data_IF_203722387587
#
_entry.id   IF_203722387587
#
_cell.length_a   1.000
_cell.length_b   1.000
_cell.length_c   1.000
_cell.angle_alpha   90.00
_cell.angle_beta   90.00
_cell.angle_gamma   90.00
#
_symmetry.space_group_name_H-M   'P 1'
#
loop_
_entity.id
_entity.type
_entity.pdbx_description
1 polymer ?
#
# COMPACT_ATOMS: atom_id res chain seq x y z
N UNK A 1 -8.43 24.79 1.35
CA UNK A 1 -8.13 25.67 1.31
C UNK A 1 -8.45 27.42 1.10
N UNK A 2 -8.35 28.15 0.86
CA UNK A 2 -9.39 29.17 1.42
C UNK A 2 -9.98 30.08 0.22
N UNK A 3 -11.16 30.17 0.69
CA UNK A 3 -12.16 31.01 -0.13
C UNK A 3 -11.64 32.52 -0.30
N UNK A 4 -12.01 33.02 -1.05
CA UNK A 4 -12.52 34.29 -1.67
C UNK A 4 -13.82 34.60 -1.84
N UNK A 5 -14.66 35.39 -1.07
CA UNK A 5 -15.95 35.39 -1.88
C UNK A 5 -16.01 36.95 -2.75
N UNK A 6 -16.26 36.30 -4.05
CA UNK A 6 -16.31 37.42 -5.13
C UNK A 6 -18.35 37.76 -5.24
N UNK A 7 -18.36 39.01 -5.81
CA UNK A 7 -20.00 39.69 -5.68
C UNK A 7 -20.89 38.76 -6.70
N UNK A 8 -21.88 39.41 -6.80
CA UNK A 8 -22.94 38.35 -7.24
C UNK A 8 -22.97 38.21 -8.70
N UNK A 9 -21.92 38.88 -9.30
CA UNK A 9 -22.15 39.16 -10.97
C UNK A 9 -21.11 38.47 -11.84
N UNK A 10 -20.25 37.81 -11.03
CA UNK A 10 -19.00 37.44 -12.17
C UNK A 10 -19.26 35.87 -11.85
N UNK A 11 -18.97 35.22 -13.34
CA UNK A 11 -19.13 34.18 -13.33
C UNK A 11 -17.42 33.42 -13.28
N UNK A 12 -17.48 32.86 -12.60
CA UNK A 12 -15.61 32.16 -12.22
C UNK A 12 -15.97 30.76 -13.41
N UNK A 13 -14.82 30.82 -13.57
CA UNK A 13 -14.60 29.67 -15.25
C UNK A 13 -13.95 28.75 -13.94
N UNK A 14 -13.61 28.74 -12.73
CA UNK A 14 -13.22 28.09 -11.77
C UNK A 14 -14.61 28.13 -10.77
N UNK A 15 -15.62 27.50 -11.00
CA UNK A 15 -16.62 26.86 -9.51
C UNK A 15 -15.84 26.37 -8.86
N UNK A 16 -14.69 27.13 -7.75
CA UNK A 16 -14.25 26.78 -6.55
C UNK A 16 -15.00 25.98 -5.79
N UNK A 17 -15.76 25.01 -5.74
CA UNK A 17 -16.60 24.55 -4.90
C UNK A 17 -16.41 24.76 -3.25
N UNK A 18 -16.90 24.84 -2.78
CA UNK A 18 -16.79 24.38 -0.91
C UNK A 18 -16.28 22.74 -0.95
N UNK A 19 -14.84 22.20 -1.38
CA UNK A 19 -14.93 20.48 -1.01
C UNK A 19 -15.27 19.75 -0.04
N UNK A 20 -16.07 18.72 0.06
CA UNK A 20 -16.66 17.93 1.14
C UNK A 20 -15.70 17.58 1.76
N UNK A 21 -15.61 18.02 2.88
CA UNK A 21 -14.55 17.61 3.97
C UNK A 21 -14.54 16.56 4.62
N UNK A 22 -14.02 15.50 3.62
CA UNK A 22 -14.09 14.20 4.29
C UNK A 22 -13.72 13.76 5.89
N UNK A 23 -13.82 12.90 6.57
CA UNK A 23 -13.05 12.46 7.90
C UNK A 23 -11.67 12.67 7.54
N UNK A 24 -11.09 12.99 8.26
CA UNK A 24 -9.55 13.52 8.60
C UNK A 24 -8.54 12.31 8.55
N UNK A 25 -9.23 10.70 8.52
CA UNK A 25 -8.52 9.33 8.40
C UNK A 25 -8.49 9.02 6.91
N UNK A 26 -9.27 9.66 6.22
CA UNK A 26 -9.65 9.81 4.27
C UNK A 26 -8.78 10.90 4.13
N UNK A 27 -7.81 11.03 4.56
CA UNK A 27 -6.96 12.02 3.67
C UNK A 27 -5.66 11.47 3.47
N UNK A 28 -5.55 12.25 2.24
CA UNK A 28 -3.84 11.36 1.42
C UNK A 28 -2.84 11.67 2.36
N UNK A 29 -2.01 11.10 3.29
CA UNK A 29 -0.80 11.23 3.82
C UNK A 29 0.02 12.35 2.49
N UNK A 30 1.23 12.61 3.13
CA UNK A 30 2.41 12.60 2.11
C UNK A 30 3.13 11.54 1.74
N UNK A 31 2.61 11.46 0.67
CA UNK A 31 3.11 9.91 -0.30
C UNK A 31 4.26 10.58 -1.67
N UNK A 32 4.66 9.62 -1.36
CA UNK A 32 6.77 9.66 -2.25
C UNK A 32 6.36 8.91 -3.56
N UNK A 33 7.00 9.66 -4.62
CA UNK A 33 7.16 9.35 -5.95
C UNK A 33 8.64 8.67 -6.05
N UNK A 34 9.11 7.30 -6.00
CA UNK A 34 10.18 7.30 -6.28
C UNK A 34 10.76 6.66 -7.11
N UNK A 35 11.92 6.38 -7.99
CA UNK A 35 12.14 5.35 -8.52
C UNK A 35 13.72 4.64 -8.53
N UNK A 36 14.71 4.84 -8.79
CA UNK A 36 16.09 4.08 -8.42
C UNK A 36 16.82 5.27 -7.16
N UNK A 37 16.55 5.10 -5.98
CA UNK A 37 17.37 5.98 -5.03
C UNK A 37 16.44 5.43 -3.82
N UNK A 38 16.93 6.56 -2.74
CA UNK A 38 16.35 6.27 -1.61
C UNK A 38 15.52 7.57 -1.00
N UNK A 39 14.59 7.79 -0.16
CA UNK A 39 14.02 8.85 0.45
C UNK A 39 14.35 8.73 1.92
N UNK A 40 14.64 9.74 2.83
CA UNK A 40 14.83 9.57 4.28
C UNK A 40 13.59 10.45 4.72
N UNK A 41 12.78 10.25 5.67
CA UNK A 41 11.77 11.26 6.39
C UNK A 41 12.56 11.13 8.14
N UNK A 42 12.60 12.59 8.11
CA UNK A 42 12.97 12.02 9.65
C UNK A 42 12.11 13.84 10.59
N UNK A 43 11.55 13.50 11.57
CA UNK A 43 10.68 14.64 12.25
C UNK A 43 11.22 14.02 14.29
N UNK A 44 11.03 15.28 14.95
CA UNK A 44 10.95 15.02 16.53
C UNK A 44 10.06 14.70 16.47
N UNK A 45 8.46 14.77 15.98
CA UNK A 45 7.43 14.83 16.46
C UNK A 45 6.71 13.13 15.48
N UNK A 46 5.24 13.52 14.91
CA UNK A 46 4.76 12.59 14.76
C UNK A 46 5.29 12.55 13.21
N UNK A 47 5.10 11.30 12.41
CA UNK A 47 5.14 11.29 10.98
C UNK A 47 4.03 10.48 10.52
N UNK A 48 3.23 11.20 9.76
CA UNK A 48 2.19 10.74 8.49
C UNK A 48 2.59 10.06 7.34
N UNK A 49 3.05 8.80 6.77
CA UNK A 49 3.32 8.95 5.96
C UNK A 49 2.57 8.05 4.81
N UNK A 50 2.18 8.67 3.61
CA UNK A 50 1.02 7.37 2.80
C UNK A 50 2.41 6.62 2.09
N UNK A 51 1.72 5.88 0.76
CA UNK A 51 2.64 5.05 0.12
C UNK A 51 3.53 5.27 -0.83
N UNK A 52 4.68 4.58 -0.98
CA UNK A 52 5.66 5.48 -1.70
C UNK A 52 5.91 4.36 -2.77
N UNK A 53 5.27 5.07 -3.88
CA UNK A 53 4.96 4.37 -5.27
C UNK A 53 6.30 4.84 -6.44
N UNK A 54 6.03 3.64 -7.29
CA UNK A 54 6.87 3.93 -8.45
C UNK A 54 6.13 4.57 -9.71
N UNK A 55 5.89 5.67 -10.02
CA UNK A 55 5.17 6.62 -10.74
C UNK A 55 5.27 6.10 -12.20
N UNK A 56 6.18 5.37 -12.74
CA UNK A 56 5.88 4.59 -13.92
C UNK A 56 4.97 3.45 -14.01
N UNK A 57 4.89 2.85 -13.14
CA UNK A 57 3.59 1.55 -12.82
C UNK A 57 2.41 1.84 -12.50
N UNK A 58 2.09 3.33 -12.78
CA UNK A 58 0.09 4.35 -12.01
C UNK A 58 -0.06 4.40 -13.41
N UNK A 59 -1.33 4.90 -13.71
CA UNK A 59 -1.88 5.29 -15.02
C UNK A 59 -1.45 5.99 -15.47
N UNK A 60 -1.08 6.42 -16.86
CA UNK A 60 -0.81 7.66 -17.49
C UNK A 60 -1.67 8.68 -17.64
N UNK A 61 -1.34 10.16 -17.67
CA UNK A 61 -2.09 11.31 -17.90
C UNK A 61 -3.00 11.08 -19.63
N UNK A 62 -4.03 12.13 -20.07
CA UNK A 62 -4.76 11.85 -20.91
C UNK A 62 -4.28 11.76 -22.16
N UNK A 63 -3.63 12.96 -22.37
CA UNK A 63 -2.47 13.27 -23.41
C UNK A 63 -1.25 11.86 -23.98
N UNK A 64 -1.18 10.86 -23.54
CA UNK A 64 -0.41 9.36 -23.77
C UNK A 64 -1.57 9.16 -24.62
N UNK A 65 -0.66 8.55 -25.69
CA UNK A 65 -1.61 8.20 -26.88
C UNK A 65 -1.67 6.63 -26.43
N UNK A 66 -2.97 6.44 -26.12
CA UNK A 66 -3.92 5.13 -25.85
C UNK A 66 -2.92 3.61 -26.42
N UNK A 67 -2.51 3.90 -27.45
CA UNK A 67 -1.38 2.51 -28.11
C UNK A 67 -0.28 2.88 -27.79
N UNK A 68 0.12 3.01 -26.55
CA UNK A 68 1.66 3.31 -25.91
C UNK A 68 1.47 3.37 -24.67
N UNK A 69 0.10 2.57 -23.55
CA UNK A 69 0.26 2.83 -22.28
C UNK A 69 1.19 1.63 -22.12
N UNK A 70 2.16 2.22 -21.15
CA UNK A 70 3.36 1.10 -21.35
C UNK A 70 4.09 1.60 -19.45
N UNK A 71 3.91 0.54 -18.47
CA UNK A 71 4.16 0.42 -17.52
C UNK A 71 5.04 0.02 -17.18
N UNK A 72 6.31 0.02 -16.21
CA UNK A 72 7.39 -0.13 -15.63
C UNK A 72 8.12 0.28 -14.62
N UNK A 73 8.65 -0.72 -13.98
CA UNK A 73 9.59 -0.40 -12.64
C UNK A 73 10.43 0.42 -13.25
N UNK A 74 11.14 1.21 -12.29
CA UNK A 74 12.59 1.84 -12.03
C UNK A 74 13.17 1.73 -10.67
N UNK A 75 12.77 0.43 -9.99
CA UNK A 75 13.38 0.67 -8.28
C UNK A 75 14.34 -0.28 -8.70
N UNK A 76 15.88 0.04 -8.25
CA UNK A 76 16.76 -0.82 -8.13
C UNK A 76 17.14 -1.68 -6.47
N UNK A 77 17.55 -2.54 -6.80
CA UNK A 77 17.96 -4.10 -5.70
C UNK A 77 17.89 -2.68 -4.24
N UNK A 78 18.90 -1.99 -4.73
CA UNK A 78 18.89 -0.65 -3.05
C UNK A 78 18.22 0.12 -2.98
N UNK A 79 17.37 0.29 -3.60
CA UNK A 79 15.77 1.33 -3.69
C UNK A 79 15.37 1.21 -2.05
N UNK A 80 15.07 2.35 -1.55
CA UNK A 80 14.96 2.26 0.12
C UNK A 80 14.01 3.38 0.60
N UNK A 81 13.34 3.14 1.57
CA UNK A 81 12.63 4.26 1.95
C UNK A 81 13.13 3.92 3.75
N UNK A 82 13.48 4.75 4.37
CA UNK A 82 13.81 5.19 5.65
C UNK A 82 13.14 6.69 6.30
N UNK A 83 12.34 5.75 7.48
CA UNK A 83 11.74 7.33 8.45
C UNK A 83 11.80 6.93 9.75
N UNK A 84 11.98 8.29 10.08
CA UNK A 84 12.57 8.28 11.68
C UNK A 84 11.35 9.53 11.83
N UNK A 85 11.22 9.05 13.71
CA UNK A 85 10.68 9.53 15.06
C UNK A 85 11.00 9.67 16.16
N UNK A 86 11.68 10.93 16.52
CA UNK A 86 12.90 10.88 17.71
C UNK A 86 11.24 11.04 19.03
N UNK A 87 10.52 11.57 18.98
CA UNK A 87 9.75 11.53 19.81
C UNK A 87 8.19 11.00 19.85
N UNK A 88 7.76 11.22 18.76
CA UNK A 88 6.33 10.53 18.28
C UNK A 88 5.84 9.08 17.53
N UNK A 89 5.08 9.12 16.89
CA UNK A 89 4.76 7.75 16.41
C UNK A 89 5.16 8.14 14.98
N UNK A 90 5.41 6.78 14.28
CA UNK A 90 5.29 6.89 13.08
C UNK A 90 4.17 6.02 12.30
N UNK A 91 2.91 6.65 11.54
CA UNK A 91 2.08 6.28 11.02
C UNK A 91 2.20 6.05 9.09
N UNK A 92 2.12 4.62 8.61
CA UNK A 92 2.25 3.93 7.57
C UNK A 92 0.69 4.04 6.43
N UNK A 93 -0.01 5.18 6.11
CA UNK A 93 -1.75 4.61 6.20
C UNK A 93 -1.33 4.90 4.51
N UNK A 94 -1.59 3.80 4.43
CA UNK A 94 -1.96 2.77 2.67
C UNK A 94 -3.56 2.58 2.01
N UNK A 95 -4.09 2.77 2.98
CA UNK A 95 -6.07 2.24 3.34
C UNK A 95 -6.54 3.48 3.40
N UNK A 96 -7.34 3.49 3.02
CA UNK A 96 -9.23 4.21 3.89
C UNK A 96 -10.38 3.84 3.48
N UNK A 97 -11.53 3.82 3.84
CA UNK A 97 -12.67 3.75 3.48
C UNK A 97 -13.37 5.28 3.22
N UNK A 98 -14.03 5.36 2.14
CA UNK A 98 -14.54 6.76 1.80
C UNK A 98 -16.26 6.46 2.60
N UNK A 99 -17.05 7.50 2.62
CA UNK A 99 -17.88 7.23 3.39
C UNK A 99 -19.14 6.66 2.50
N UNK A 100 -19.07 6.45 1.38
CA UNK A 100 -20.07 6.65 0.24
C UNK A 100 -19.60 5.41 -0.18
N UNK A 101 -21.03 4.54 -0.80
CA UNK A 101 -21.29 2.89 -1.46
C UNK A 101 -22.38 2.01 -0.89
N UNK A 102 -22.24 0.68 -1.32
CA UNK A 102 -22.99 -0.44 -0.92
C UNK A 102 -22.75 -0.73 0.11
N UNK A 103 -21.60 -0.80 0.55
CA UNK A 103 -20.72 -1.93 1.69
C UNK A 103 -19.13 -1.02 1.79
N UNK A 104 -19.14 -0.97 3.31
CA UNK A 104 -17.66 -0.69 3.60
C UNK A 104 -16.52 -0.92 2.82
N UNK A 105 -15.80 -0.38 1.97
CA UNK A 105 -14.53 -0.98 0.87
C UNK A 105 -13.72 -0.34 1.22
N UNK A 106 -12.67 -0.95 2.10
CA UNK A 106 -11.06 -0.28 2.22
C UNK A 106 -10.37 -0.50 0.91
N UNK A 107 -9.81 0.35 0.48
CA UNK A 107 -9.32 1.09 -1.05
C UNK A 107 -7.47 1.74 -0.38
N UNK A 108 -6.98 1.13 -1.12
CA UNK A 108 -5.53 2.32 -1.24
C UNK A 108 -5.79 3.15 -1.72
N UNK A 109 -5.04 4.40 -0.18
CA UNK A 109 -5.47 5.75 -0.39
C UNK A 109 -4.78 6.17 -1.56
N UNK A 110 -3.82 6.21 -2.32
CA UNK A 110 -3.60 6.81 -3.61
C UNK A 110 -4.36 6.34 -4.53
N UNK A 111 -5.01 5.00 -4.61
CA UNK A 111 -6.42 4.66 -5.55
C UNK A 111 -7.68 5.65 -5.61
N UNK A 112 -8.22 5.32 -3.93
CA UNK A 112 -8.83 6.15 -3.74
C UNK A 112 -8.82 8.12 -4.17
N UNK A 113 -7.55 8.16 -4.26
CA UNK A 113 -6.71 9.63 -4.69
C UNK A 113 -7.60 9.58 -6.01
N UNK A 114 -6.95 8.56 -6.80
CA UNK A 114 -6.71 8.26 -8.55
C UNK A 114 -7.83 8.71 -8.94
N UNK A 115 -9.06 7.85 -8.18
CA UNK A 115 -10.56 7.87 -8.58
C UNK A 115 -11.81 9.13 -8.45
N UNK A 116 -11.16 9.58 -7.25
CA UNK A 116 -11.74 10.99 -7.10
C UNK A 116 -11.41 12.06 -7.80
N UNK A 117 -9.94 12.40 -8.02
CA UNK A 117 -9.38 13.37 -8.84
C UNK A 117 -9.10 13.14 -10.42
N UNK A 118 -8.39 12.05 -10.50
CA UNK A 118 -8.03 11.79 -11.70
C UNK A 118 -9.05 11.04 -13.07
N UNK A 119 -10.26 10.39 -12.19
CA UNK A 119 -10.91 9.65 -13.42
C UNK A 119 -12.18 10.78 -14.00
N UNK A 120 -12.52 10.74 -15.04
CA UNK A 120 -13.61 11.20 -15.75
C UNK A 120 -14.89 10.41 -15.22
N UNK A 121 -15.67 11.20 -14.93
CA UNK A 121 -17.36 10.55 -14.64
C UNK A 121 -17.96 10.27 -15.79
N UNK A 122 -18.76 9.03 -15.74
CA UNK A 122 -19.18 8.69 -16.94
C UNK A 122 -20.56 9.62 -16.79
N UNK A 123 -21.26 9.56 -15.75
CA UNK A 123 -22.75 10.17 -15.92
C UNK A 123 -22.57 10.95 -15.12
N UNK A 124 -22.29 11.36 -14.04
CA UNK A 124 -22.49 12.78 -13.07
C UNK A 124 -21.27 13.79 -12.65
N UNK A 125 -21.09 15.11 -13.57
CA UNK A 125 -20.05 15.64 -13.95
C UNK A 125 -19.53 16.56 -12.47
N UNK A 126 -20.40 16.55 -11.77
CA UNK A 126 -20.11 17.12 -10.06
C UNK A 126 -19.14 16.30 -9.50
N UNK A 127 -18.67 15.06 -9.39
CA UNK A 127 -18.23 13.77 -8.07
C UNK A 127 -16.51 14.18 -8.47
N UNK A 128 -15.86 14.25 -9.40
CA UNK A 128 -14.37 13.92 -9.76
C UNK A 128 -13.85 15.36 -10.40
N UNK A 129 -12.36 16.00 -10.12
CA UNK A 129 -11.90 16.64 -10.48
C UNK A 129 -11.82 17.50 -11.51
N UNK A 130 -11.35 16.05 -12.52
CA UNK A 130 -10.96 15.81 -13.66
C UNK A 130 -12.06 16.47 -15.04
N UNK A 131 -13.24 16.17 -14.37
CA UNK A 131 -14.23 16.95 -15.05
C UNK A 131 -13.93 18.30 -15.39
N UNK A 132 -13.63 18.90 -14.39
CA UNK A 132 -12.89 20.49 -14.48
C UNK A 132 -11.69 20.84 -14.80
N UNK A 133 -10.67 19.63 -14.55
CA UNK A 133 -9.47 20.45 -14.90
C UNK A 133 -8.78 19.00 -15.83
N UNK A 134 -9.46 19.03 -16.55
CA UNK A 134 -8.55 18.15 -17.25
C UNK A 134 -7.48 17.67 -17.69
N UNK A 135 -6.46 18.83 -17.66
CA UNK A 135 -4.59 18.66 -17.25
C UNK A 135 -4.50 17.86 -16.49
N UNK A 136 -5.33 16.75 -15.20
CA UNK A 136 -5.10 15.91 -14.13
C UNK A 136 -5.48 14.90 -14.25
N UNK A 137 -6.26 14.55 -15.77
CA UNK A 137 -6.96 13.63 -16.06
C UNK A 137 -6.43 12.05 -16.65
N UNK A 138 -6.56 11.44 -16.17
CA UNK A 138 -6.07 10.17 -16.68
C UNK A 138 -6.24 9.62 -17.95
N UNK A 139 -5.73 8.87 -19.01
CA UNK A 139 -6.14 7.48 -20.10
C UNK A 139 -7.36 6.75 -19.57
N UNK A 140 -7.21 6.25 -18.62
CA UNK A 140 -7.53 5.09 -18.21
C UNK A 140 -9.55 5.60 -17.89
N UNK A 141 -10.42 4.58 -17.48
CA UNK A 141 -11.57 4.60 -17.42
C UNK A 141 -12.25 3.68 -15.77
N UNK A 142 -11.01 3.68 -15.33
CA UNK A 142 -10.73 3.07 -14.31
C UNK A 142 -9.60 2.40 -13.44
N UNK A 143 -9.61 2.97 -12.08
CA UNK A 143 -8.06 2.60 -11.54
C UNK A 143 -7.82 1.03 -10.59
N UNK A 144 -8.97 0.82 -10.81
CA UNK A 144 -8.71 -0.72 -10.09
C UNK A 144 -7.68 -1.75 -10.14
N UNK A 145 -7.18 -1.67 -11.67
CA UNK A 145 -6.16 -2.48 -11.80
C UNK A 145 -5.04 -2.26 -11.58
N UNK A 146 -4.67 -0.85 -10.71
CA UNK A 146 -3.48 -1.31 -10.16
C UNK A 146 -3.16 -0.84 -9.27
N UNK A 147 -3.99 -1.52 -8.02
CA UNK A 147 -4.39 -1.72 -7.18
C UNK A 147 -2.93 -1.90 -6.34
N UNK A 148 -2.43 -3.32 -6.80
CA UNK A 148 -1.20 -4.27 -6.61
C UNK A 148 -0.14 -2.87 -6.30
N UNK A 149 -0.19 -1.86 -7.21
CA UNK A 149 1.11 -1.20 -7.62
C UNK A 149 1.20 0.15 -6.72
N UNK A 150 -0.65 0.93 -6.54
CA UNK A 150 -0.65 1.37 -5.66
C UNK A 150 0.05 1.65 -4.04
N UNK A 151 0.07 0.24 -3.83
CA UNK A 151 0.50 -0.44 -2.76
C UNK A 151 1.94 -1.03 -2.57
N UNK A 152 3.07 -1.21 -4.05
CA UNK A 152 3.96 -1.56 -4.11
C UNK A 152 5.12 -0.42 -3.90
N UNK A 153 5.83 -0.69 -2.58
CA UNK A 153 7.22 0.05 -1.90
C UNK A 153 8.06 -0.53 -2.30
N UNK A 154 9.50 0.41 -2.33
CA UNK A 154 10.66 -0.17 -2.89
C UNK A 154 11.21 -1.33 -1.77
N UNK A 155 12.30 -2.41 -2.76
CA UNK A 155 12.55 -3.40 -1.66
C UNK A 155 12.85 -3.53 -0.17
N UNK A 156 13.20 -2.41 0.61
CA UNK A 156 13.66 -1.89 1.64
C UNK A 156 12.91 -1.01 2.19
N UNK A 157 12.36 -1.01 3.38
CA UNK A 157 11.45 -0.03 4.81
C UNK A 157 12.36 -0.45 5.65
N UNK A 158 12.53 1.03 5.87
CA UNK A 158 13.36 0.55 7.75
C UNK A 158 12.34 1.99 8.33
N UNK A 159 11.37 1.98 9.41
CA UNK A 159 10.91 2.72 10.23
C UNK A 159 11.55 2.65 11.83
N UNK A 160 12.16 3.61 12.76
CA UNK A 160 12.48 3.57 13.46
C UNK A 160 11.23 4.89 14.29
N UNK A 161 10.91 4.57 15.30
CA UNK A 161 9.99 5.29 16.36
C UNK A 161 10.91 5.36 17.31
N UNK A 162 11.73 6.36 17.95
CA UNK A 162 12.84 6.26 19.62
C UNK A 162 11.79 6.12 20.55
N UNK A 163 10.81 7.29 20.41
CA UNK A 163 9.87 7.81 21.60
C UNK A 163 8.06 6.99 21.36
N UNK A 164 7.70 6.54 20.40
CA UNK A 164 6.26 6.34 20.04
C UNK A 164 6.43 5.14 19.70
N UNK A 165 4.82 4.81 18.71
CA UNK A 165 4.34 3.46 18.26
C UNK A 165 4.63 3.62 16.75
N UNK A 166 4.94 2.24 15.82
CA UNK A 166 4.69 2.69 14.32
C UNK A 166 3.31 1.81 14.52
N UNK A 167 2.60 2.66 14.12
CA UNK A 167 0.38 2.18 13.11
C UNK A 167 1.16 2.38 11.85
N UNK A 168 0.49 1.06 11.46
CA UNK A 168 0.30 0.41 10.02
C UNK A 168 -1.33 0.56 9.64
N UNK A 169 -1.86 0.96 8.75
CA UNK A 169 -3.07 1.01 7.92
C UNK A 169 -3.16 0.62 7.00
N UNK A 170 -3.22 -0.26 6.56
CA UNK A 170 -3.54 -1.06 5.03
C UNK A 170 -2.55 -1.97 4.71
N UNK A 171 -2.36 -2.31 3.41
CA UNK A 171 -1.28 -3.24 2.95
C UNK A 171 -0.10 -2.66 2.40
N UNK A 172 1.08 -3.20 2.58
CA UNK A 172 2.49 -2.78 2.12
C UNK A 172 3.05 -4.16 1.74
N UNK A 173 3.11 -4.06 0.16
CA UNK A 173 4.55 -4.82 -0.56
C UNK A 173 5.60 -4.13 -0.67
N UNK A 174 6.60 -4.81 -0.29
CA UNK A 174 8.24 -4.19 -0.46
C UNK A 174 8.50 -5.14 -2.08
N UNK A 175 9.39 -4.45 -2.65
CA UNK A 175 9.54 -5.13 -4.56
C UNK A 175 10.86 -6.16 -4.31
N UNK A 176 10.62 -6.70 -4.65
CA UNK A 176 11.85 -8.31 -5.39
C UNK A 176 12.88 -7.42 -5.07
N UNK A 177 13.80 -7.67 -4.10
CA UNK A 177 15.49 -6.96 -4.16
C UNK A 177 16.35 -8.58 -3.43
N UNK A 178 16.90 -9.28 -3.75
CA UNK A 178 18.04 -9.75 -3.10
C UNK A 178 18.32 -9.65 -1.67
N UNK A 179 18.76 -7.98 -1.56
CA UNK A 179 19.01 -7.88 -0.05
C UNK A 179 18.07 -6.98 0.54
N UNK A 180 17.06 -6.72 -0.05
CA UNK A 180 15.76 -6.27 0.33
C UNK A 180 15.10 -6.69 2.03
N UNK A 181 15.27 -5.31 2.56
CA UNK A 181 14.45 -6.01 4.62
C UNK A 181 13.74 -4.86 4.70
N UNK A 182 13.15 -5.74 5.45
CA UNK A 182 11.52 -4.56 6.89
C UNK A 182 12.27 -4.63 7.81
N UNK A 183 12.34 -3.11 8.51
CA UNK A 183 13.20 -3.06 9.83
C UNK A 183 11.65 -2.14 10.33
N UNK A 184 10.98 -2.84 11.05
CA UNK A 184 10.17 -1.64 12.30
C UNK A 184 10.40 -1.86 13.58
N UNK A 185 10.78 -0.55 14.12
CA UNK A 185 11.48 -0.35 15.74
C UNK A 185 10.78 0.94 16.23
N UNK A 186 9.71 0.16 17.20
CA UNK A 186 9.32 0.85 17.89
C UNK A 186 9.53 1.06 19.54
N UNK A 187 9.69 2.16 19.78
CA UNK A 187 9.62 2.39 21.33
C UNK A 187 8.89 2.06 21.86
N UNK A 188 7.34 1.94 21.87
CA UNK A 188 6.09 1.27 21.89
C UNK A 188 5.62 0.34 21.47
N UNK A 189 4.85 0.20 20.86
CA UNK A 189 4.16 -0.92 19.91
C UNK A 189 3.99 -0.59 18.57
N UNK A 190 4.25 -2.36 17.50
CA UNK A 190 3.70 -2.29 16.00
C UNK A 190 2.24 -2.61 16.28
N UNK A 191 1.82 -1.46 15.76
CA UNK A 191 -0.09 -1.38 15.55
C UNK A 191 -0.20 -1.86 14.59
N UNK A 192 -0.65 -2.83 13.76
CA UNK A 192 -1.29 -3.63 11.96
C UNK A 192 -2.62 -3.77 12.06
N UNK A 193 -3.71 -3.29 13.27
CA UNK A 193 -5.03 -2.45 12.88
C UNK A 193 -4.92 -0.93 13.35
N UNK A 194 -5.87 -0.33 12.40
CA UNK A 194 -6.18 1.15 12.64
C UNK A 194 -7.51 1.03 11.87
N UNK A 195 -7.78 2.81 12.19
CA UNK A 195 -9.49 3.34 11.72
C UNK A 195 -8.99 3.35 10.31
N UNK A 196 -9.97 3.36 9.37
CA UNK A 196 -9.42 3.51 8.01
C UNK A 196 -10.75 4.46 7.50
N UNK A 197 -11.96 5.13 8.61
CA UNK A 197 -12.75 6.16 8.08
C UNK A 197 -13.98 6.28 8.47
N UNK A 198 -15.10 7.29 8.46
CA UNK A 198 -16.43 6.58 8.70
C UNK A 198 -17.53 6.12 7.78
N UNK A 199 -18.05 5.03 7.90
CA UNK A 199 -18.85 4.73 7.18
C UNK A 199 -20.40 4.60 7.14
N UNK A 200 -21.23 5.14 6.21
CA UNK A 200 -22.36 5.70 6.66
C UNK A 200 -23.19 4.52 6.54
N UNK A 201 -24.03 3.92 7.24
CA UNK A 201 -24.98 2.49 7.46
C UNK A 201 -26.41 3.50 6.57
N UNK A 202 -27.09 2.16 5.88
CA UNK A 202 -28.31 2.36 5.45
C UNK A 202 -29.17 3.07 6.57
N UNK A 203 -29.27 2.38 7.69
CA UNK A 203 -29.98 3.06 8.70
C UNK A 203 -29.91 4.55 9.38
N UNK A 204 -28.58 5.10 8.72
CA UNK A 204 -28.55 6.72 9.15
C UNK A 204 -27.67 6.93 9.29
N UNK A 205 -26.94 6.04 10.13
CA UNK A 205 -25.74 6.05 11.43
C UNK A 205 -24.57 5.97 11.20
N UNK A 206 -23.48 6.72 11.36
CA UNK A 206 -21.64 6.47 10.97
C UNK A 206 -21.04 5.44 11.67
N UNK A 207 -20.66 4.35 11.25
CA UNK A 207 -19.64 3.56 11.79
C UNK A 207 -18.07 3.82 11.63
N UNK A 208 -17.26 3.88 12.43
CA UNK A 208 -15.62 3.84 12.25
C UNK A 208 -15.71 2.59 11.88
N UNK A 209 -14.85 2.23 10.66
CA UNK A 209 -14.24 0.83 10.03
C UNK A 209 -12.80 0.96 10.07
N UNK A 210 -12.36 0.22 10.24
CA UNK A 210 -11.12 -0.59 10.87
C UNK A 210 -10.86 -1.73 10.06
N UNK A 211 -9.15 -1.82 9.36
CA UNK A 211 -8.31 -2.95 8.78
C UNK A 211 -7.19 -3.25 9.38
N UNK A 212 -6.91 -4.60 9.17
CA UNK A 212 -5.78 -5.11 9.57
C UNK A 212 -4.40 -4.96 8.55
N UNK A 213 -3.52 -5.05 8.59
CA UNK A 213 -2.61 -4.89 7.87
C UNK A 213 -1.64 -5.50 7.28
N UNK A 214 -1.77 -6.11 5.82
CA UNK A 214 -0.58 -7.37 5.39
C UNK A 214 0.46 -6.60 4.98
N UNK A 215 1.79 -7.13 5.43
CA UNK A 215 3.23 -6.93 4.75
C UNK A 215 3.91 -7.73 4.07
N UNK A 216 3.96 -8.13 3.15
CA UNK A 216 4.26 -8.65 2.02
C UNK A 216 6.08 -8.58 1.49
N UNK A 217 7.14 -8.91 2.25
CA UNK A 217 8.34 -8.97 1.99
C UNK A 217 8.32 -9.75 0.35
N UNK A 218 8.29 -9.37 -1.52
CA UNK A 218 8.04 -10.18 -2.27
C UNK A 218 9.23 -10.88 -2.78
N UNK A 219 9.75 -12.20 -2.96
CA UNK A 219 10.34 -13.25 -3.42
C UNK A 219 10.23 -13.50 -5.29
N UNK A 220 9.42 -12.76 -5.38
CA UNK A 220 8.84 -12.80 -6.56
C UNK A 220 9.83 -12.75 -7.51
N UNK A 221 10.12 -13.16 -8.96
CA UNK A 221 11.39 -13.19 -9.72
C UNK A 221 11.61 -11.79 -10.24
N UNK A 222 12.69 -10.62 -9.56
CA UNK A 222 12.87 -9.33 -10.25
C UNK A 222 12.90 -9.13 -11.78
N UNK A 223 12.62 -10.40 -12.13
CA UNK A 223 13.25 -10.30 -13.96
C UNK A 223 11.91 -10.63 -14.29
N UNK A 224 10.35 -10.79 -14.15
CA UNK A 224 8.89 -10.55 -13.91
C UNK A 224 8.48 -9.40 -13.49
N UNK A 225 8.69 -8.92 -13.01
CA UNK A 225 8.66 -7.05 -12.94
C UNK A 225 8.86 -6.33 -13.81
N UNK A 226 8.01 -5.65 -14.99
CA UNK A 226 7.93 -4.79 -16.22
C UNK A 226 8.76 -4.22 -15.60
N UNK A 227 10.42 -3.96 -16.40
CA UNK A 227 11.38 -3.26 -15.98
C UNK A 227 11.74 -2.26 -17.35
N UNK A 228 12.44 -1.16 -17.22
CA UNK A 228 12.48 -0.25 -18.16
C UNK A 228 13.43 -0.94 -19.34
N UNK A 229 14.10 -1.68 -19.18
CA UNK A 229 14.58 -2.78 -20.43
C UNK A 229 13.11 -3.91 -21.24
N UNK A 230 12.55 -4.20 -20.27
CA UNK A 230 11.26 -5.04 -20.80
C UNK A 230 9.77 -4.57 -20.09
N UNK A 231 9.67 -3.19 -20.78
CA UNK A 231 8.32 -2.55 -20.11
C UNK A 231 7.33 -3.36 -20.68
N UNK A 232 6.00 -3.01 -19.33
CA UNK A 232 4.74 -4.05 -19.66
C UNK A 232 3.56 -3.20 -20.33
N UNK A 233 3.53 -3.29 -22.01
CA UNK A 233 2.74 -2.65 -22.76
C UNK A 233 1.05 -3.19 -23.01
N UNK A 234 0.48 -2.01 -22.48
CA UNK A 234 -1.32 -2.63 -22.01
C UNK A 234 -1.77 -3.32 -23.26
N UNK A 235 -1.41 -3.29 -24.70
CA UNK A 235 -2.19 -3.51 -25.81
C UNK A 235 -1.98 -5.03 -26.22
N UNK A 236 -0.98 -5.75 -25.20
CA UNK A 236 -0.55 -7.11 -25.01
C UNK A 236 -1.56 -7.88 -24.41
N UNK A 237 -2.92 -7.44 -23.70
CA UNK A 237 -3.67 -7.59 -23.19
C UNK A 237 -5.30 -7.25 -23.04
N UNK A 238 -4.99 -5.82 -23.89
CA UNK A 238 -6.26 -5.27 -24.16
C UNK A 238 -7.25 -5.66 -25.63
N UNK A 239 -5.61 -5.92 -26.85
CA UNK A 239 -6.04 -5.33 -27.95
C UNK A 239 -5.67 -4.10 -28.51
N UNK A 240 -6.13 -3.95 -29.72
CA UNK A 240 -5.58 -2.82 -30.44
C UNK A 240 -7.33 -2.04 -30.88
N UNK A 241 -8.52 -2.18 -30.21
CA UNK A 241 -9.62 -1.60 -30.45
C UNK A 241 -9.73 -0.66 -29.48
N UNK A 242 -10.27 1.01 -30.11
CA UNK A 242 -10.64 2.10 -29.48
C UNK A 242 -11.30 2.40 -28.07
N UNK A 243 -12.15 1.02 -27.97
CA UNK A 243 -13.15 1.13 -26.90
C UNK A 243 -12.60 0.29 -25.93
N UNK A 244 -11.48 -0.85 -26.53
CA UNK A 244 -10.49 -1.75 -25.06
C UNK A 244 -9.32 -1.16 -24.65
N UNK A 245 -9.33 -0.02 -25.16
CA UNK A 245 -7.74 0.50 -24.79
C UNK A 245 -8.19 1.80 -24.02
N UNK A 246 -9.36 2.28 -23.97
CA UNK A 246 -9.58 3.30 -22.66
C UNK A 246 -9.94 2.60 -21.85
N UNK A 247 -9.69 1.58 -21.07
CA UNK A 247 -9.72 0.85 -20.05
C UNK A 247 -8.69 -0.38 -19.77
N UNK A 248 -7.42 -0.45 -18.83
CA UNK A 248 -6.43 -1.49 -18.58
C UNK A 248 -7.33 -2.82 -18.14
N UNK A 249 -7.82 -3.06 -19.09
CA UNK A 249 -9.07 -4.32 -18.42
C UNK A 249 -8.85 -5.36 -18.42
N UNK A 250 -8.34 -5.88 -17.27
CA UNK A 250 -7.85 -7.36 -17.00
C UNK A 250 -8.45 -7.51 -15.92
N UNK A 251 -9.16 -8.82 -15.86
CA UNK A 251 -9.88 -9.86 -14.85
C UNK A 251 -8.90 -10.43 -13.68
N UNK A 252 -8.81 -9.46 -12.83
CA UNK A 252 -7.55 -9.63 -11.50
C UNK A 252 -6.89 -8.68 -11.56
N UNK A 253 -6.69 -7.36 -12.21
CA UNK A 253 -5.88 -6.73 -11.96
C UNK A 253 -4.25 -6.27 -13.21
N UNK A 254 -3.57 -5.89 -13.03
CA UNK A 254 -2.03 -6.13 -14.09
C UNK A 254 -1.62 -7.39 -13.94
N UNK A 255 -1.02 -7.71 -14.97
CA UNK A 255 -0.13 -9.68 -14.32
C UNK A 255 0.83 -9.33 -13.47
N UNK A 256 1.47 -8.10 -12.95
CA UNK A 256 2.32 -7.99 -11.53
C UNK A 256 1.61 -8.31 -10.61
N UNK A 257 0.16 -8.20 -10.41
CA UNK A 257 -0.37 -8.43 -9.22
C UNK A 257 -0.49 -9.68 -8.71
N UNK A 258 -0.78 -11.02 -9.58
CA UNK A 258 -0.32 -12.53 -9.69
C UNK A 258 1.28 -12.36 -8.61
N UNK A 259 1.87 -11.87 -8.53
CA UNK A 259 3.27 -11.96 -8.64
C UNK A 259 3.47 -11.50 -7.70
N UNK A 260 2.37 -10.55 -6.83
CA UNK A 260 3.08 -9.71 -5.39
C UNK A 260 2.10 -10.38 -4.21
N UNK A 261 0.48 -10.61 -4.75
CA UNK A 261 -0.34 -10.93 -3.77
C UNK A 261 -0.83 -12.38 -2.81
N UNK A 262 -0.02 -12.08 -2.05
CA UNK A 262 -0.05 -13.47 -1.08
C UNK A 262 -0.97 -13.71 -0.16
N UNK A 263 -1.27 -14.59 0.10
CA UNK A 263 -2.68 -14.89 0.94
C UNK A 263 -2.19 -16.26 2.00
N UNK A 264 -1.34 -16.82 1.99
CA UNK A 264 -0.77 -17.88 2.74
C UNK A 264 -1.75 -19.49 2.45
N UNK A 265 -2.70 -18.99 1.57
CA UNK A 265 -3.73 -20.20 1.27
C UNK A 265 -3.11 -21.28 0.80
N UNK A 266 -3.22 -22.40 1.14
CA UNK A 266 -2.89 -23.41 0.09
C UNK A 266 -4.14 -24.75 -0.10
N UNK A 267 -5.08 -23.51 -0.59
CA UNK A 267 -6.40 -24.44 -1.27
C UNK A 267 -6.86 -23.37 -2.23
N UNK A 268 -7.59 -23.71 -3.06
CA UNK A 268 -8.10 -22.76 -4.27
C UNK A 268 -7.04 -22.16 -5.31
N UNK A 269 -7.25 -20.81 -5.86
CA UNK A 269 -6.50 -20.42 -6.59
C UNK A 269 -5.27 -20.68 -6.17
N UNK A 270 -5.18 -19.70 -4.96
CA UNK A 270 -3.93 -19.56 -4.05
C UNK A 270 -3.37 -20.91 -3.58
N UNK A 271 -3.45 -21.95 -3.34
CA UNK A 271 -3.10 -23.01 -3.44
C UNK A 271 -2.52 -24.12 -4.41
N UNK A 272 -2.71 -23.34 -5.74
CA UNK A 272 -2.16 -24.62 -6.85
C UNK A 272 -1.03 -23.81 -6.92
N UNK A 273 -0.57 -24.94 -7.88
CA UNK A 273 0.71 -24.87 -8.24
C UNK A 273 1.59 -24.09 -9.02
N UNK A 274 0.45 -23.71 -10.17
CA UNK A 274 0.43 -22.52 -11.27
C UNK A 274 0.98 -21.05 -10.13
N UNK A 275 -0.27 -20.59 -9.15
CA UNK A 275 -0.05 -19.69 -8.35
C UNK A 275 1.12 -19.68 -7.72
N UNK A 276 2.01 -20.29 -6.88
CA UNK A 276 2.74 -20.51 -6.32
C UNK A 276 3.90 -20.39 -7.07
N UNK A 277 4.05 -20.69 -7.78
CA UNK A 277 5.38 -20.25 -9.08
C UNK A 277 5.13 -19.23 -9.77
N UNK A 278 3.76 -18.33 -9.93
CA UNK A 278 3.81 -17.28 -10.05
C UNK A 278 4.22 -16.29 -8.68
N UNK A 279 4.01 -16.55 -7.60
CA UNK A 279 4.19 -15.80 -6.42
C UNK A 279 5.53 -15.57 -6.24
N UNK A 280 6.56 -16.46 -5.98
CA UNK A 280 8.12 -17.29 -5.69
C UNK A 280 8.95 -17.21 -7.26
N UNK A 281 9.67 -16.83 -6.63
CA UNK A 281 11.77 -16.38 -8.18
C UNK A 281 11.49 -18.67 -8.49
N UNK A 282 12.33 -18.85 -9.45
CA UNK A 282 13.07 -20.21 -9.68
C UNK A 282 14.05 -20.26 -8.67
N UNK A 283 14.62 -18.92 -8.70
CA UNK A 283 15.81 -19.04 -7.76
C UNK A 283 15.12 -18.61 -6.30
N UNK A 284 16.11 -19.06 -5.19
CA UNK A 284 15.80 -18.26 -3.93
C UNK A 284 16.42 -16.70 -3.42
N UNK A 285 15.61 -15.87 -3.45
CA UNK A 285 15.94 -14.60 -3.97
C UNK A 285 16.84 -14.10 -3.01
N UNK A 286 16.08 -14.57 -1.28
CA UNK A 286 17.34 -13.71 -0.77
C UNK A 286 18.05 -15.10 0.26
N UNK A 287 18.71 -16.02 -0.66
CA UNK A 287 19.42 -17.28 -0.46
C UNK A 287 20.77 -16.58 -0.07
N UNK A 288 21.44 -15.48 -0.16
CA UNK A 288 22.66 -14.78 0.79
C UNK A 288 22.67 -13.28 1.41
N UNK A 289 21.41 -13.29 1.68
CA UNK A 289 20.79 -12.37 2.94
C UNK A 289 21.30 -12.55 4.08
N UNK A 290 22.63 -12.30 4.80
CA UNK A 290 22.39 -12.87 6.31
C UNK A 290 21.55 -11.99 6.95
N UNK A 291 21.17 -11.45 6.54
CA UNK A 291 20.32 -9.89 8.09
C UNK A 291 19.03 -9.94 7.58
N UNK A 292 18.34 -11.03 8.77
CA UNK A 292 17.25 -11.05 9.17
C UNK A 292 16.45 -9.71 8.97
N UNK A 293 14.76 -9.59 8.83
CA UNK A 293 14.13 -8.57 9.15
C UNK A 293 13.58 -8.49 10.38
N UNK A 294 13.18 -7.14 10.83
CA UNK A 294 12.89 -6.83 12.03
C UNK A 294 12.38 -6.52 12.62
N UNK A 295 10.95 -6.63 13.47
CA UNK A 295 9.66 -5.77 14.12
C UNK A 295 9.86 -5.90 15.37
N UNK A 296 10.02 -4.89 15.90
CA UNK A 296 10.28 -4.89 17.42
C UNK A 296 9.36 -4.05 17.86
N UNK A 297 8.50 -4.23 18.94
CA UNK A 297 8.02 -3.46 19.75
C UNK A 297 8.45 -3.27 21.07
N UNK A 298 9.71 -2.56 21.46
CA UNK A 298 10.33 -2.84 22.46
C UNK A 298 9.80 -2.51 24.07
N UNK A 299 8.74 -1.76 24.04
CA UNK A 299 8.20 -1.97 25.53
C UNK A 299 6.47 -2.22 25.74
N UNK A 300 6.30 -2.53 24.43
CA UNK A 300 4.97 -2.59 23.67
C UNK A 300 4.73 -3.86 23.53
N UNK A 301 3.61 -4.05 22.61
CA UNK A 301 2.73 -5.35 22.31
C UNK A 301 3.29 -5.03 20.25
N UNK A 302 3.23 -6.58 19.57
CA UNK A 302 3.00 -6.09 18.06
C UNK A 302 1.79 -7.23 18.42
N UNK A 303 0.98 -6.01 17.27
CA UNK A 303 -0.52 -6.92 17.02
C UNK A 303 -1.19 -6.48 15.55
N UNK A 304 -1.93 -7.12 15.07
CA UNK A 304 -2.72 -6.90 14.08
C UNK A 304 -2.54 -6.78 12.67
N UNK A 305 -1.37 -7.80 12.72
CA UNK A 305 -1.20 -7.70 11.16
C UNK A 305 -0.46 -9.32 10.71
N UNK A 306 -0.62 -9.20 9.11
CA UNK A 306 -0.06 -10.98 8.68
C UNK A 306 1.12 -10.02 7.85
N UNK A 307 1.95 -11.00 8.19
CA UNK A 307 3.71 -10.97 7.32
C UNK A 307 4.11 -12.55 6.10
N UNK A 308 4.31 -11.64 5.73
CA UNK A 308 4.87 -12.63 4.46
C UNK A 308 6.51 -12.54 4.41
N UNK A 309 6.94 -12.91 4.17
CA UNK A 309 8.72 -13.03 4.36
C UNK A 309 9.43 -14.30 3.95
N UNK A 310 10.18 -13.93 2.43
CA UNK A 310 11.16 -14.79 1.96
C UNK A 310 12.30 -15.24 2.48
N UNK A 311 12.61 -14.86 3.82
CA UNK A 311 13.91 -14.65 4.74
C UNK A 311 14.23 -14.91 6.26
N UNK A 312 14.97 -15.35 6.78
CA UNK A 312 14.78 -15.25 7.96
C UNK A 312 14.39 -13.89 9.11
N UNK A 313 13.11 -13.92 10.00
CA UNK A 313 12.82 -12.53 10.82
C UNK A 313 12.87 -13.00 11.96
N UNK A 314 13.14 -11.75 12.77
CA UNK A 314 12.52 -11.45 13.97
C UNK A 314 11.80 -10.49 14.54
N UNK A 315 10.42 -11.14 15.27
CA UNK A 315 9.83 -10.62 15.84
C UNK A 315 9.96 -10.34 17.46
N UNK A 316 9.46 -9.55 17.90
CA UNK A 316 10.16 -9.55 19.31
C UNK A 316 9.05 -8.21 20.30
N UNK A 317 7.94 -8.69 20.92
CA UNK A 317 7.57 -7.56 21.52
C UNK A 317 8.12 -7.91 23.07
N UNK A 318 8.11 -6.18 23.55
CA UNK A 318 8.03 -6.56 25.32
C UNK A 318 7.24 -7.53 25.89
N UNK A 319 6.19 -7.23 25.73
CA UNK A 319 5.06 -7.34 26.08
C UNK A 319 4.30 -8.38 25.26
N UNK A 320 3.18 -8.46 24.76
CA UNK A 320 2.61 -9.38 23.88
C UNK A 320 2.63 -9.29 22.37
N UNK A 321 2.18 -10.42 21.69
CA UNK A 321 2.45 -10.81 20.26
C UNK A 321 1.20 -11.29 20.17
N UNK A 322 -0.37 -10.73 19.59
CA UNK A 322 -1.29 -10.82 19.24
C UNK A 322 -1.97 -10.75 17.98
N UNK A 323 -2.87 -11.24 17.48
CA UNK A 323 -3.97 -11.21 15.85
C UNK A 323 -2.95 -11.24 15.02
N UNK A 324 -1.99 -11.87 14.56
CA UNK A 324 -0.90 -12.27 13.94
C UNK A 324 -1.04 -13.40 13.26
N UNK A 325 -0.73 -13.40 11.72
CA UNK A 325 0.10 -14.51 10.84
C UNK A 325 1.24 -14.24 10.14
N UNK A 326 2.10 -14.93 10.46
CA UNK A 326 3.41 -15.15 10.18
C UNK A 326 3.77 -16.58 9.10
N UNK A 327 3.95 -15.80 8.03
CA UNK A 327 4.86 -16.50 7.05
C UNK A 327 6.03 -16.35 6.86
N UNK A 328 7.03 -17.02 7.57
CA UNK A 328 8.52 -16.80 7.47
C UNK A 328 9.05 -17.76 7.23
N UNK A 329 10.00 -17.77 6.23
CA UNK A 329 11.01 -18.77 5.98
C UNK A 329 12.42 -18.68 6.24
N UNK A 330 13.34 -19.63 5.92
CA UNK A 330 14.42 -19.65 6.07
C UNK A 330 15.19 -20.54 4.51
N UNK A 331 15.83 -19.14 4.11
CA UNK A 331 16.55 -19.54 2.49
C UNK A 331 17.76 -20.26 3.16
N UNK A 332 18.93 -19.92 3.66
CA UNK A 332 20.07 -20.48 4.01
C UNK A 332 20.00 -21.33 5.34
N UNK A 333 20.75 -22.12 5.36
CA UNK A 333 21.04 -23.40 6.37
C UNK A 333 21.43 -23.16 7.62
N UNK A 334 22.54 -22.13 7.94
CA UNK A 334 22.27 -21.00 9.08
C UNK A 334 21.09 -20.57 9.83
N UNK A 335 20.42 -20.06 8.61
CA UNK A 335 18.81 -19.34 9.54
C UNK A 335 18.50 -19.54 10.48
N UNK A 336 17.79 -18.60 11.34
CA UNK A 336 16.87 -18.86 12.76
C UNK A 336 15.88 -17.63 12.41
N UNK A 337 14.65 -17.93 12.62
CA UNK A 337 13.66 -16.97 13.05
C UNK A 337 13.49 -16.99 14.36
N UNK A 338 13.16 -16.09 14.99
CA UNK A 338 12.60 -15.46 16.61
C UNK A 338 11.58 -15.22 16.46
N UNK A 339 10.18 -15.29 17.14
CA UNK A 339 8.86 -14.63 17.08
C UNK A 339 9.20 -14.60 18.66
N UNK A 340 9.13 -13.83 19.84
CA UNK A 340 9.47 -13.31 21.09
C UNK A 340 8.91 -12.62 21.37
N UNK A 341 7.65 -12.72 22.59
CA UNK A 341 7.11 -11.87 23.53
C UNK A 341 7.55 -12.08 24.68
N UNK A 342 7.47 -10.81 25.67
CA UNK A 342 8.23 -10.83 27.08
C UNK A 342 6.66 -11.67 27.81
N UNK A 343 5.61 -11.70 27.59
CA UNK A 343 4.61 -11.96 27.75
C UNK A 343 3.67 -13.34 27.13
N UNK A 344 2.88 -13.14 26.36
CA UNK A 344 2.14 -13.89 25.58
C UNK A 344 1.90 -13.76 24.19
N UNK A 345 2.03 -15.18 23.41
CA UNK A 345 1.93 -15.22 21.75
C UNK A 345 0.67 -16.18 21.84
N UNK A 346 -0.47 -14.77 21.25
CA UNK A 346 -1.68 -15.52 21.09
C UNK A 346 -2.35 -14.69 19.60
N UNK A 347 -1.99 -15.75 18.54
CA UNK A 347 -2.29 -15.35 16.91
C UNK A 347 -3.65 -14.79 16.77
N UNK A 348 -4.32 -15.39 17.30
CA UNK A 348 -6.28 -14.42 17.55
C UNK A 348 -6.55 -14.48 19.01
N UNK A 349 -6.36 -13.01 19.33
CA UNK A 349 -7.61 -13.03 20.02
C UNK A 349 -8.43 -11.66 20.28
N UNK A 350 -9.42 -11.98 20.65
CA UNK A 350 -10.46 -11.02 20.85
C UNK A 350 -10.42 -10.08 21.72
N UNK A 351 -10.00 -10.14 22.75
CA UNK A 351 -9.45 -9.10 23.85
C UNK A 351 -7.90 -8.70 23.91
N UNK A 352 -7.71 -8.38 22.92
CA UNK A 352 -6.00 -7.44 22.58
C UNK A 352 -6.95 -6.51 22.75
N UNK A 353 -5.65 -5.83 23.58
CA UNK A 353 -5.28 -4.46 23.99
C UNK A 353 -5.26 -3.35 22.69
N UNK A 354 -5.35 -3.82 21.10
CA UNK A 354 -5.53 -2.72 20.18
C UNK A 354 -6.89 -3.37 19.90
N UNK A 355 -7.74 -4.37 19.77
CA UNK A 355 -9.37 -4.41 19.39
C UNK A 355 -10.30 -3.51 20.99
N UNK A 356 -9.56 -2.99 22.09
CA UNK A 356 -10.24 -2.87 23.30
C UNK A 356 -10.45 -1.47 23.13
N UNK A 357 -9.53 -0.26 21.89
CA UNK A 357 -9.70 0.84 21.91
C UNK A 357 -10.98 1.39 20.86
#
# INVERSE_FOLDING_TARGET
MGGTSLPPDQTDIIQSRNPEIYDPLTWIPTSFYLGKGSIQVEARGDVLVGPTVNTFLLPQGLNNKIWYKTYFSTYAADSSVGVVSLGGNITHRNALTLPQGSNPVVTPTLLAWMFRENLLAGTTLTAQAANYQPWIRLVESSVDPFSAVSNLMPGTLKSTAFGGNINLTGDMTLAPSAEGTLELLAAGSINGISPTGRYRLASGNSVTTWTGSKINVSDSDPARIPGTASPFAANTVTGRTLIAQRRTSLPGGLPIDTLLNESGSTTGVFGSQVRKQLLHGASVLHLNDSNPLRIYGNSGDVSGLSLFTPKAGRVIAGRDITDISFYIQNTGASDISLVSAGRDLIPFSESSALRST
#
